data_IF_304688369692
#
_entry.id   IF_304688369692
#
_cell.length_a   1.000
_cell.length_b   1.000
_cell.length_c   1.000
_cell.angle_alpha   90.00
_cell.angle_beta   90.00
_cell.angle_gamma   90.00
#
_symmetry.space_group_name_H-M   'P 1'
#
loop_
_entity.id
_entity.type
_entity.pdbx_description
1 polymer ?
#
# COMPACT_ATOMS: atom_id res chain seq x y z
N UNK A 1 -9.13 -9.24 -12.25
CA UNK A 1 -8.84 -8.72 -11.37
C UNK A 1 -9.41 -7.14 -11.29
N UNK A 2 -9.41 -6.30 -12.82
CA UNK A 2 -9.72 -5.14 -12.48
C UNK A 2 -11.36 -4.43 -12.28
N UNK A 3 -12.10 -5.76 -12.31
CA UNK A 3 -13.41 -5.13 -11.36
C UNK A 3 -13.32 -5.42 -10.14
N UNK A 4 -12.25 -6.11 -9.33
CA UNK A 4 -13.40 -6.10 -7.88
C UNK A 4 -11.79 -5.30 -7.62
N UNK A 5 -10.70 -4.94 -7.39
CA UNK A 5 -9.82 -3.70 -7.20
C UNK A 5 -9.60 -2.56 -8.38
N UNK A 6 -10.55 -1.77 -8.01
CA UNK A 6 -9.83 -0.66 -9.26
C UNK A 6 -9.22 -0.15 -8.94
N UNK A 7 -7.81 0.47 -9.55
CA UNK A 7 -7.09 1.40 -9.25
C UNK A 7 -5.93 0.20 -8.34
N UNK A 8 -6.03 -0.64 -8.33
CA UNK A 8 -5.27 -1.13 -7.03
C UNK A 8 -4.49 -2.10 -8.36
N UNK A 9 -3.06 -2.30 -7.93
CA UNK A 9 -2.12 -3.23 -8.78
C UNK A 9 -2.02 -4.38 -7.75
N UNK A 10 -1.93 -5.94 -8.21
CA UNK A 10 -1.74 -6.56 -7.37
C UNK A 10 -0.38 -7.68 -7.56
N UNK A 11 0.31 -8.36 -7.24
CA UNK A 11 0.83 -9.65 -7.48
C UNK A 11 0.75 -11.04 -6.96
N UNK A 12 1.20 -12.00 -7.79
CA UNK A 12 0.87 -13.63 -6.55
C UNK A 12 1.90 -14.26 -6.83
N UNK A 13 1.97 -15.45 -6.31
CA UNK A 13 2.90 -16.40 -6.39
C UNK A 13 2.36 -17.52 -7.74
N UNK A 14 1.43 -17.12 -8.49
CA UNK A 14 1.15 -18.13 -9.28
C UNK A 14 2.24 -18.60 -10.26
N UNK A 15 3.33 -18.30 -10.30
CA UNK A 15 4.72 -18.99 -10.96
C UNK A 15 5.12 -19.80 -10.15
N UNK A 16 4.84 -20.12 -9.23
CA UNK A 16 4.93 -21.29 -8.37
C UNK A 16 4.07 -21.92 -7.92
N UNK A 17 2.94 -22.19 -7.74
CA UNK A 17 1.57 -22.14 -7.53
C UNK A 17 0.61 -22.54 -7.97
N UNK A 18 0.01 -23.48 -9.22
CA UNK A 18 -1.01 -23.30 -10.41
C UNK A 18 -2.51 -22.67 -9.53
N UNK A 19 -2.58 -22.58 -8.08
CA UNK A 19 -3.72 -22.04 -7.34
C UNK A 19 -3.18 -20.41 -6.85
N UNK A 20 -2.04 -19.97 -6.77
CA UNK A 20 -1.21 -18.59 -6.58
C UNK A 20 -2.49 -17.87 -5.36
N UNK A 21 -2.22 -18.77 -3.92
CA UNK A 21 -2.59 -18.41 -2.61
C UNK A 21 -2.46 -18.27 -1.94
N UNK A 22 -0.99 -16.85 -2.82
CA UNK A 22 -0.41 -15.58 -2.07
C UNK A 22 -1.14 -14.43 -3.06
N UNK A 23 -1.69 -13.74 -2.46
CA UNK A 23 -1.71 -12.54 -3.41
C UNK A 23 -1.46 -10.96 -2.46
N UNK A 24 -0.95 -10.29 -3.18
CA UNK A 24 -0.53 -8.81 -2.73
C UNK A 24 -0.94 -8.00 -3.51
N UNK A 25 -1.59 -6.66 -2.48
CA UNK A 25 -2.46 -5.75 -3.49
C UNK A 25 -1.38 -4.28 -3.08
N UNK A 26 -1.42 -3.46 -3.81
CA UNK A 26 -1.28 -1.64 -3.70
C UNK A 26 -1.82 -0.96 -4.52
N UNK A 27 -1.80 0.03 -3.62
CA UNK A 27 -2.26 1.51 -4.80
C UNK A 27 -0.86 1.86 -5.55
N UNK A 28 -1.44 2.88 -6.54
CA UNK A 28 -0.66 3.07 -7.70
C UNK A 28 0.51 4.16 -7.49
N UNK A 29 0.67 4.41 -6.08
CA UNK A 29 1.81 5.29 -5.38
C UNK A 29 2.66 4.56 -4.69
N UNK A 30 2.62 2.84 -4.86
CA UNK A 30 3.60 1.83 -4.20
C UNK A 30 4.04 1.27 -5.02
N UNK A 31 5.65 1.17 -5.44
CA UNK A 31 6.22 0.06 -6.15
C UNK A 31 6.69 -1.37 -5.58
N UNK A 32 5.89 -2.51 -6.11
CA UNK A 32 6.11 -3.83 -5.47
C UNK A 32 7.30 -4.47 -6.85
N UNK A 33 8.05 -5.09 -6.51
CA UNK A 33 9.02 -5.85 -6.81
C UNK A 33 8.85 -7.31 -6.90
N UNK A 34 8.00 -8.79 -6.91
CA UNK A 34 8.70 -9.89 -6.92
C UNK A 34 10.50 -10.33 -6.58
N UNK A 35 10.67 -10.51 -5.87
CA UNK A 35 12.17 -11.13 -5.44
C UNK A 35 12.40 -12.22 -5.72
N UNK A 36 11.52 -13.38 -5.30
CA UNK A 36 11.17 -14.98 -5.07
C UNK A 36 10.26 -15.27 -4.70
N UNK A 37 9.32 -16.31 -5.30
CA UNK A 37 8.27 -16.45 -4.95
C UNK A 37 8.56 -18.15 -5.08
N UNK A 38 7.55 -18.90 -4.19
CA UNK A 38 7.40 -20.48 -3.79
C UNK A 38 5.76 -20.80 -3.75
N UNK A 39 5.72 -22.02 -3.32
CA UNK A 39 4.58 -22.21 -2.79
C UNK A 39 3.62 -21.84 -1.60
N UNK A 40 4.79 -21.59 -0.72
CA UNK A 40 4.29 -20.81 0.43
C UNK A 40 5.03 -19.83 1.10
N UNK A 41 5.14 -19.33 0.10
CA UNK A 41 5.73 -17.52 0.30
C UNK A 41 6.28 -16.59 -0.84
N UNK A 42 6.05 -15.47 -0.90
CA UNK A 42 6.27 -14.89 -1.86
C UNK A 42 6.55 -13.29 -1.41
N UNK A 43 7.93 -13.21 -1.69
CA UNK A 43 8.94 -12.25 -1.09
C UNK A 43 9.13 -10.99 -2.09
N UNK A 44 8.79 -10.00 -1.96
CA UNK A 44 9.02 -8.56 -2.62
C UNK A 44 9.54 -7.37 -2.05
N UNK A 45 9.87 -6.48 -2.98
CA UNK A 45 10.92 -5.63 -2.55
C UNK A 45 9.88 -4.93 -2.34
N UNK A 46 9.57 -3.58 -1.79
CA UNK A 46 8.73 -2.84 -1.64
C UNK A 46 9.33 -1.17 -1.96
N UNK A 47 8.73 -0.64 -2.55
CA UNK A 47 9.22 1.21 -2.59
C UNK A 47 8.25 1.95 -2.75
N UNK A 48 8.36 2.72 -1.30
CA UNK A 48 7.27 4.10 -1.16
C UNK A 48 7.83 5.30 -1.84
N UNK A 49 7.33 5.76 -2.37
CA UNK A 49 7.78 7.38 -2.83
C UNK A 49 8.21 8.20 -1.40
N UNK A 50 9.66 9.18 -1.55
CA UNK A 50 9.64 9.85 -0.64
C UNK A 50 10.37 8.99 0.81
N UNK A 51 10.12 7.47 0.45
CA UNK A 51 10.61 7.08 1.66
C UNK A 51 11.95 5.93 1.17
N UNK A 52 12.08 4.86 2.06
CA UNK A 52 13.02 3.78 2.08
C UNK A 52 12.44 2.70 1.66
N UNK A 53 13.17 2.15 0.60
CA UNK A 53 12.92 0.35 0.16
C UNK A 53 13.07 -0.09 1.45
N UNK A 54 11.48 -1.22 1.84
CA UNK A 54 12.06 -2.32 2.32
C UNK A 54 11.91 -4.07 1.86
N UNK A 55 12.13 -4.83 1.89
CA UNK A 55 12.02 -6.05 1.76
C UNK A 55 10.72 -6.97 2.47
N UNK A 56 9.25 -7.49 1.89
CA UNK A 56 8.69 -8.16 2.61
C UNK A 56 8.09 -9.51 2.17
N UNK A 57 7.91 -10.45 3.47
CA UNK A 57 7.33 -12.13 2.54
C UNK A 57 6.29 -12.23 3.15
N UNK A 58 5.58 -12.68 2.25
CA UNK A 58 3.71 -13.09 2.73
C UNK A 58 4.23 -14.44 2.73
N UNK A 59 4.13 -15.25 4.03
CA UNK A 59 4.17 -16.52 3.90
C UNK A 59 2.75 -17.43 4.10
N UNK A 60 2.17 -18.66 3.77
CA UNK A 60 1.33 -19.38 3.36
C UNK A 60 1.63 -20.65 3.54
N UNK A 61 1.77 -21.08 5.03
CA UNK A 61 3.09 -22.25 5.35
C UNK A 61 1.76 -23.46 4.97
N UNK A 62 2.82 -24.33 4.81
CA UNK A 62 1.69 -25.83 4.82
C UNK A 62 1.50 -26.07 6.56
N UNK A 63 0.41 -26.78 6.37
CA UNK A 63 -0.24 -27.77 7.56
C UNK A 63 0.86 -28.67 7.95
N UNK A 64 1.58 -29.17 7.04
CA UNK A 64 2.16 -30.22 7.36
C UNK A 64 4.08 -29.75 7.76
N UNK A 65 4.32 -30.04 9.26
CA UNK A 65 6.05 -29.93 9.55
C UNK A 65 6.73 -30.57 8.39
N UNK A 66 6.92 -31.32 7.97
CA UNK A 66 7.76 -32.05 7.10
C UNK A 66 7.65 -30.83 5.76
N UNK A 67 6.39 -30.57 5.37
CA UNK A 67 6.65 -29.35 4.30
C UNK A 67 6.88 -28.45 4.33
N UNK A 68 6.84 -28.15 5.57
CA UNK A 68 7.32 -26.41 6.05
C UNK A 68 9.15 -26.56 6.23
N UNK A 69 9.77 -27.57 6.38
CA UNK A 69 11.19 -27.96 6.05
C UNK A 69 11.81 -27.12 4.95
N UNK A 70 11.02 -27.28 3.68
CA UNK A 70 11.47 -26.39 2.29
C UNK A 70 11.03 -24.91 2.63
N UNK A 71 10.17 -24.90 3.06
CA UNK A 71 9.96 -23.58 3.57
C UNK A 71 10.86 -22.68 4.02
N UNK A 72 11.79 -23.52 5.06
CA UNK A 72 12.56 -22.77 6.15
C UNK A 72 14.17 -22.75 4.89
N UNK A 73 14.25 -23.74 4.44
CA UNK A 73 15.55 -23.95 3.40
C UNK A 73 15.22 -22.80 2.44
N UNK A 74 14.19 -22.24 1.96
CA UNK A 74 13.74 -20.92 0.90
C UNK A 74 13.96 -19.89 1.90
N UNK A 75 13.67 -19.65 2.78
CA UNK A 75 13.66 -18.58 3.62
C UNK A 75 14.99 -18.35 3.72
N UNK A 76 15.78 -19.47 4.62
CA UNK A 76 17.54 -19.19 4.13
C UNK A 76 17.71 -18.80 3.31
N UNK A 77 17.86 -19.31 1.94
CA UNK A 77 18.35 -19.10 0.67
C UNK A 77 17.81 -17.59 0.01
N UNK A 78 16.49 -17.50 0.59
CA UNK A 78 16.55 -15.79 0.03
C UNK A 78 16.91 -15.22 0.60
N UNK A 79 17.19 -15.11 2.16
CA UNK A 79 17.91 -14.32 2.87
C UNK A 79 19.41 -13.94 2.83
N UNK A 80 20.23 -14.97 2.03
CA UNK A 80 21.34 -15.34 1.78
C UNK A 80 21.46 -14.48 0.51
N UNK A 81 20.89 -14.92 -0.62
CA UNK A 81 20.88 -14.16 -2.15
C UNK A 81 20.67 -12.49 -2.33
N UNK A 82 19.68 -12.45 -1.56
CA UNK A 82 18.87 -11.30 -1.03
C UNK A 82 20.00 -10.11 -0.58
N UNK A 83 21.20 -10.70 0.65
CA UNK A 83 21.95 -9.89 1.65
C UNK A 83 21.05 -9.36 2.13
N UNK A 84 20.28 -9.92 2.75
CA UNK A 84 18.81 -9.37 3.79
C UNK A 84 19.40 -9.34 5.18
N UNK A 85 20.09 -8.09 5.69
CA UNK A 85 20.94 -8.15 7.25
C UNK A 85 19.86 -8.92 8.22
N UNK A 86 20.42 -9.76 9.06
CA UNK A 86 19.73 -10.90 10.62
C UNK A 86 19.77 -9.71 11.20
N UNK A 87 20.76 -8.54 11.54
CA UNK A 87 20.69 -7.54 12.40
C UNK A 87 20.05 -5.97 11.96
N UNK A 88 19.00 -6.60 11.12
CA UNK A 88 18.19 -5.59 10.20
C UNK A 88 16.67 -6.37 10.40
N UNK A 89 16.51 -7.42 10.83
CA UNK A 89 15.11 -8.75 11.01
C UNK A 89 14.08 -7.31 11.24
N UNK A 90 14.11 -6.22 11.91
CA UNK A 90 13.02 -5.05 12.22
C UNK A 90 13.46 -4.04 11.24
N UNK A 91 13.82 -3.83 9.65
CA UNK A 91 14.02 -2.83 9.09
C UNK A 91 12.61 -2.03 8.97
N UNK A 92 11.73 -3.28 8.89
CA UNK A 92 10.26 -2.21 8.82
C UNK A 92 10.12 -1.57 10.02
N UNK A 93 10.29 -1.76 11.14
CA UNK A 93 10.03 -1.75 12.72
C UNK A 93 11.24 -0.58 13.26
N UNK A 94 12.23 -0.18 12.09
CA UNK A 94 13.08 0.70 12.59
C UNK A 94 12.50 2.32 11.59
N UNK A 95 12.43 1.71 10.19
CA UNK A 95 11.81 2.77 9.05
C UNK A 95 10.48 3.13 9.97
N UNK A 96 9.76 2.32 10.12
CA UNK A 96 8.13 2.20 10.37
C UNK A 96 7.77 1.96 11.75
N UNK A 97 8.21 2.50 12.91
CA UNK A 97 8.04 2.60 14.30
C UNK A 97 6.52 2.12 14.36
N UNK A 98 5.44 2.78 13.98
CA UNK A 98 4.18 2.52 13.88
C UNK A 98 3.03 1.99 13.20
N UNK A 99 4.34 1.67 12.77
CA UNK A 99 3.19 0.18 11.32
C UNK A 99 2.89 -0.66 12.21
N UNK A 100 1.43 -0.97 11.79
CA UNK A 100 0.84 -2.46 12.43
C UNK A 100 0.11 -3.08 11.09
N UNK A 101 -0.04 -4.25 11.63
CA UNK A 101 -0.45 -5.34 10.80
C UNK A 101 -2.29 -5.81 11.23
N UNK A 102 -3.20 -5.72 10.30
CA UNK A 102 -4.43 -6.17 10.54
C UNK A 102 -4.85 -7.25 9.69
N UNK A 103 -5.09 -8.33 10.79
CA UNK A 103 -6.19 -9.67 10.38
C UNK A 103 -6.84 -9.64 10.06
N UNK A 104 -7.82 -9.48 8.85
CA UNK A 104 -9.48 -9.30 8.39
C UNK A 104 -9.92 -10.83 8.60
N UNK A 105 -11.32 -10.92 8.53
CA UNK A 105 -12.13 -12.20 8.49
C UNK A 105 -11.75 -12.23 7.36
N UNK A 106 -11.66 -14.23 7.37
CA UNK A 106 -11.29 -14.92 6.07
C UNK A 106 -12.42 -14.97 5.08
N UNK A 107 -13.85 -14.60 5.32
CA UNK A 107 -14.80 -14.58 4.54
C UNK A 107 -15.16 -15.97 4.21
N UNK A 108 -15.09 -15.89 2.79
CA UNK A 108 -15.35 -16.84 1.97
C UNK A 108 -13.89 -17.81 1.63
N UNK A 109 -13.04 -17.21 1.90
CA UNK A 109 -11.51 -18.09 1.92
C UNK A 109 -11.20 -18.85 3.19
N UNK A 110 -10.78 -19.65 2.99
CA UNK A 110 -9.58 -20.87 4.61
C UNK A 110 -8.36 -19.61 4.71
N UNK A 111 -8.05 -18.40 3.74
CA UNK A 111 -6.96 -17.48 4.28
C UNK A 111 -7.77 -15.91 5.21
N UNK A 112 -7.40 -15.55 5.52
CA UNK A 112 -7.82 -14.11 6.33
C UNK A 112 -7.00 -13.14 5.79
N UNK A 113 -7.17 -12.30 4.96
CA UNK A 113 -6.45 -11.27 4.46
C UNK A 113 -5.37 -10.05 5.63
N UNK A 114 -4.89 -10.16 5.32
CA UNK A 114 -3.87 -9.02 5.95
C UNK A 114 -3.30 -7.63 5.44
N UNK A 115 -3.83 -6.88 6.21
CA UNK A 115 -3.70 -4.98 5.84
C UNK A 115 -2.29 -4.91 6.71
N UNK A 116 -1.26 -4.21 5.95
CA UNK A 116 -0.31 -3.68 6.58
C UNK A 116 -0.66 -1.91 6.17
N UNK A 117 -0.73 -1.48 7.64
CA UNK A 117 -0.18 0.14 8.07
C UNK A 117 0.72 0.28 7.84
N UNK A 118 1.87 0.89 7.54
CA UNK A 118 2.67 1.67 7.56
C UNK A 118 2.84 2.67 8.65
N UNK A 119 1.56 3.05 8.94
CA UNK A 119 1.67 4.73 9.44
C UNK A 119 2.49 5.65 9.03
N UNK A 120 2.97 5.54 7.55
CA UNK A 120 3.48 6.54 6.64
C UNK A 120 2.37 8.01 6.59
N UNK A 121 3.04 8.68 6.87
CA UNK A 121 2.31 10.26 5.93
C UNK A 121 2.33 10.27 4.41
N UNK A 122 1.19 9.83 4.04
CA UNK A 122 1.13 10.18 2.32
C UNK A 122 0.95 11.07 2.14
N UNK A 123 2.09 12.14 1.37
CA UNK A 123 1.93 13.70 1.22
C UNK A 123 0.72 14.25 0.78
N UNK A 124 0.41 15.30 1.60
CA UNK A 124 -1.17 15.52 1.77
C UNK A 124 -0.84 16.44 0.31
N UNK A 125 -0.43 16.10 -0.78
CA UNK A 125 -0.68 17.02 -1.85
C UNK A 125 -2.08 16.84 -2.77
N UNK A 126 -2.89 17.52 -3.09
CA UNK A 126 -3.99 17.32 -3.71
C UNK A 126 -4.76 16.06 -3.58
N UNK A 127 -4.92 15.20 -2.43
CA UNK A 127 -5.95 14.16 -2.77
C UNK A 127 -7.35 14.00 -2.35
N UNK A 128 -7.88 15.48 -1.44
CA UNK A 128 -8.78 15.61 -1.12
C UNK A 128 -9.65 16.46 -2.38
N UNK A 129 -10.24 16.13 -3.12
CA UNK A 129 -11.09 15.97 -4.28
C UNK A 129 -12.09 17.49 -3.75
N UNK A 130 -11.59 18.81 -4.32
CA UNK A 130 -12.90 20.30 -3.98
C UNK A 130 -14.10 19.63 -3.98
N UNK A 131 -14.74 19.62 -2.62
CA UNK A 131 -16.30 19.42 -2.64
C UNK A 131 -16.66 20.65 -2.46
N UNK A 132 -17.19 20.94 -3.64
CA UNK A 132 -18.12 22.44 -4.07
C UNK A 132 -19.64 21.76 -3.81
N UNK A 133 -19.90 22.39 -2.40
CA UNK A 133 -22.10 21.64 -2.17
C UNK A 133 -22.38 22.49 -3.12
N UNK A 134 -23.44 21.49 -4.10
CA UNK A 134 -24.11 22.22 -5.10
C UNK A 134 -25.36 23.04 -5.01
N UNK A 135 -25.69 22.97 -3.19
CA UNK A 135 -26.61 23.68 -2.60
C UNK A 135 -25.99 25.01 -2.73
N UNK A 136 -25.20 25.53 -2.36
CA UNK A 136 -24.42 26.87 -1.84
C UNK A 136 -24.59 26.95 -3.33
N UNK A 137 -24.60 27.11 -4.36
CA UNK A 137 -24.95 27.59 -5.34
C UNK A 137 -26.57 28.52 -5.64
N UNK A 138 -27.50 27.19 -4.96
CA UNK A 138 -28.86 27.96 -4.48
C UNK A 138 -28.89 29.22 -3.67
N UNK A 139 -28.18 29.13 -3.14
CA UNK A 139 -28.58 30.35 -1.55
C UNK A 139 -28.77 31.64 -2.32
N UNK A 140 -29.41 32.86 -1.90
CA UNK A 140 -29.64 33.94 -2.62
C UNK A 140 -28.65 35.02 -2.76
N UNK A 141 -27.38 34.88 -2.19
CA UNK A 141 -26.83 35.90 -1.83
C UNK A 141 -25.30 35.39 -2.68
N UNK A 142 -25.34 33.79 -3.02
CA UNK A 142 -24.15 33.44 -3.77
C UNK A 142 -23.77 33.84 -4.84
N UNK A 143 -24.18 34.44 -5.67
CA UNK A 143 -23.75 35.76 -6.59
C UNK A 143 -22.71 36.99 -6.07
N UNK A 144 -23.71 37.21 -5.19
CA UNK A 144 -22.97 38.86 -4.55
C UNK A 144 -21.60 38.25 -3.80
N UNK A 145 -22.05 37.46 -3.24
CA UNK A 145 -20.58 37.32 -2.05
C UNK A 145 -19.42 36.32 -2.86
N UNK A 146 -19.82 35.76 -4.22
CA UNK A 146 -18.69 35.33 -4.87
C UNK A 146 -17.61 36.40 -5.94
N UNK A 147 -18.83 37.50 -6.23
CA UNK A 147 -17.91 38.60 -6.62
C UNK A 147 -17.49 39.81 -6.00
N UNK A 148 -18.07 39.89 -4.54
CA UNK A 148 -17.10 40.20 -3.47
C UNK A 148 -15.71 39.95 -2.88
N UNK A 149 -15.92 38.45 -2.90
CA UNK A 149 -14.26 37.79 -2.96
C UNK A 149 -13.20 37.82 -4.18
N UNK A 150 -13.68 37.70 -5.42
CA UNK A 150 -13.42 38.06 -6.83
C UNK A 150 -12.30 39.26 -6.76
N UNK A 151 -13.69 40.60 -6.45
CA UNK A 151 -13.11 41.63 -6.78
C UNK A 151 -11.79 41.94 -5.40
N UNK A 152 -12.11 41.23 -4.13
CA UNK A 152 -11.29 41.60 -3.35
C UNK A 152 -9.26 40.69 -3.55
N UNK A 153 -9.83 39.96 -3.93
CA UNK A 153 -8.78 38.36 -4.11
C UNK A 153 -7.47 39.05 -5.11
N UNK A 154 -8.38 40.31 -6.05
CA UNK A 154 -7.64 41.03 -7.18
C UNK A 154 -6.98 39.65 -8.26
N UNK A 155 -5.82 40.87 -8.93
CA UNK A 155 -5.41 39.94 -9.94
C UNK A 155 -4.47 38.72 -9.51
N UNK A 156 -4.51 38.15 -8.30
CA UNK A 156 -3.44 37.54 -7.57
C UNK A 156 -3.86 35.93 -7.46
N UNK A 157 -3.46 34.73 -8.58
CA UNK A 157 -4.28 33.22 -8.42
C UNK A 157 -3.13 33.02 -7.66
N UNK A 158 -3.66 32.28 -6.16
CA UNK A 158 -3.09 31.49 -5.46
C UNK A 158 -3.64 29.88 -6.07
N UNK A 159 -2.75 29.46 -5.94
CA UNK A 159 -2.94 27.53 -6.37
C UNK A 159 -2.78 27.17 -4.95
N UNK A 160 -3.47 25.55 -4.77
CA UNK A 160 -3.23 25.25 -3.22
C UNK A 160 -1.77 24.94 -2.82
N UNK A 161 -0.50 24.96 -3.49
CA UNK A 161 0.53 24.73 -3.12
C UNK A 161 1.05 26.64 -2.43
N UNK A 162 0.07 27.40 -2.45
CA UNK A 162 0.66 28.35 -1.52
C UNK A 162 -0.27 28.74 -0.12
N UNK A 163 -1.41 27.71 0.13
CA UNK A 163 -1.48 27.66 1.60
C UNK A 163 -1.08 26.52 2.54
N UNK A 164 0.61 26.65 2.37
CA UNK A 164 1.01 25.57 3.24
C UNK A 164 2.13 26.51 4.14
#
# INVERSE_FOLDING_TARGET
>A
MGKLCRGWNFTSNHLADDDGRIIVFWKDNISVRVLHQTRQALTCEVKIPDSSTFVYTAIYASNESSERIDLWVELLNTYQNFSLDAHLGCQILNLFPDCSAFFLPSLTSDHSPCLLNLAYKIPSFGTRPFKFYNYLSKHPWFHQLVLEAWTQAGGTTWNLTALS
#
